data_IF_313539489120
#
_entry.id   IF_313539489120
#
_cell.length_a   1.000
_cell.length_b   1.000
_cell.length_c   1.000
_cell.angle_alpha   90.00
_cell.angle_beta   90.00
_cell.angle_gamma   90.00
#
_symmetry.space_group_name_H-M   'P 1'
#
loop_
_entity.id
_entity.type
_entity.pdbx_description
1 polymer ?
#
# COMPACT_ATOMS: atom_id res chain seq x y z
N UNK A 1 0.34 -6.34 -1.33
CA UNK A 1 1.68 -7.09 -0.65
C UNK A 1 2.66 -6.19 0.12
N UNK A 2 2.55 -6.32 1.17
CA UNK A 2 4.09 -5.38 1.70
C UNK A 2 5.19 -5.89 1.60
N UNK A 3 6.26 -5.12 1.58
CA UNK A 3 7.83 -5.69 1.25
C UNK A 3 8.31 -6.12 3.12
N UNK A 4 7.22 -5.44 4.00
CA UNK A 4 8.05 -5.94 5.37
C UNK A 4 6.72 -6.22 6.30
N UNK A 5 7.01 -6.80 7.34
CA UNK A 5 5.73 -6.95 8.34
C UNK A 5 5.38 -5.44 8.84
N UNK A 6 4.30 -5.04 8.83
CA UNK A 6 3.42 -3.65 9.13
C UNK A 6 2.24 -4.06 9.63
N UNK A 7 1.80 -2.96 10.57
CA UNK A 7 0.62 -3.07 10.77
C UNK A 7 -0.60 -3.14 9.56
N UNK A 8 -0.31 -2.32 8.93
CA UNK A 8 -0.95 -2.20 7.75
C UNK A 8 -1.13 -3.47 7.24
N UNK A 9 -0.11 -4.37 6.75
CA UNK A 9 -0.51 -6.04 6.17
C UNK A 9 -1.41 -7.17 7.13
N UNK A 10 -1.28 -6.89 8.48
CA UNK A 10 -2.27 -7.64 9.41
C UNK A 10 -3.74 -6.77 9.34
N UNK A 11 -3.66 -5.86 9.24
CA UNK A 11 -5.01 -5.15 9.09
C UNK A 11 -5.66 -5.53 7.94
N UNK A 12 -4.99 -5.58 6.82
CA UNK A 12 -5.55 -6.01 5.69
C UNK A 12 -5.60 -7.46 5.88
N UNK A 13 -5.01 -7.91 6.12
CA UNK A 13 -5.47 -9.59 6.63
C UNK A 13 -6.78 -9.76 7.77
N UNK A 14 -6.75 -9.22 8.79
CA UNK A 14 -7.65 -8.91 9.56
C UNK A 14 -9.42 -8.90 8.85
N UNK A 15 -9.12 -7.67 7.81
CA UNK A 15 -10.12 -7.45 7.43
C UNK A 15 -10.94 -8.22 6.39
N UNK A 16 -10.25 -9.30 5.40
CA UNK A 16 -9.96 -10.46 4.99
C UNK A 16 -10.52 -11.58 6.12
N UNK A 17 -10.28 -11.81 6.74
CA UNK A 17 -10.82 -12.64 7.53
C UNK A 17 -12.01 -12.19 8.57
N UNK A 18 -12.36 -10.99 8.96
CA UNK A 18 -13.67 -10.45 9.33
C UNK A 18 -14.88 -10.55 8.21
N UNK A 19 -14.58 -10.68 7.46
CA UNK A 19 -15.26 -10.06 5.66
C UNK A 19 -15.88 -11.96 5.48
N UNK A 20 -14.65 -13.11 5.76
CA UNK A 20 -14.99 -14.04 5.25
C UNK A 20 -15.09 -15.06 6.36
N UNK A 21 -14.99 -14.85 7.42
CA UNK A 21 -15.34 -15.54 8.87
C UNK A 21 -16.09 -14.89 9.71
N UNK A 22 -16.17 -13.94 9.17
CA UNK A 22 -17.37 -12.75 10.35
C UNK A 22 -15.85 -12.88 11.45
N UNK A 23 -16.86 -11.75 12.60
CA UNK A 23 -15.96 -11.49 14.09
C UNK A 23 -16.11 -12.55 15.27
N UNK A 24 -15.12 -12.75 15.48
CA UNK A 24 -14.88 -13.65 16.69
C UNK A 24 -14.90 -12.54 18.07
N UNK A 25 -14.82 -13.32 19.13
CA UNK A 25 -14.90 -12.94 20.23
C UNK A 25 -13.87 -12.72 20.85
N UNK A 26 -12.84 -13.86 20.61
CA UNK A 26 -11.49 -13.52 21.20
C UNK A 26 -10.27 -13.97 20.07
N UNK A 27 -9.42 -13.06 19.60
CA UNK A 27 -8.30 -12.88 18.65
C UNK A 27 -6.99 -13.14 19.44
N UNK A 28 -6.54 -14.25 19.55
CA UNK A 28 -5.16 -14.74 19.79
C UNK A 28 -3.82 -14.44 19.15
N UNK A 29 -3.10 -13.20 19.66
CA UNK A 29 -1.85 -12.37 18.51
C UNK A 29 -0.87 -12.41 19.19
N UNK A 30 0.31 -12.37 18.31
CA UNK A 30 1.62 -12.53 18.64
C UNK A 30 2.20 -11.29 19.20
N UNK A 31 3.14 -10.65 20.41
CA UNK A 31 3.28 -9.71 21.22
C UNK A 31 4.28 -8.82 20.46
N UNK A 32 4.43 -9.41 18.93
CA UNK A 32 5.40 -8.17 18.08
C UNK A 32 4.60 -6.70 17.72
N UNK A 33 5.33 -6.20 17.85
CA UNK A 33 4.94 -4.51 18.16
C UNK A 33 3.92 -4.54 17.07
N UNK A 34 3.87 -5.12 16.18
CA UNK A 34 3.01 -4.67 14.75
C UNK A 34 1.50 -5.07 15.49
N UNK A 35 1.18 -6.07 16.69
CA UNK A 35 -0.08 -6.70 16.71
C UNK A 35 -0.37 -5.75 18.06
N UNK A 36 0.40 -5.40 18.74
CA UNK A 36 0.64 -4.33 20.24
C UNK A 36 0.38 -3.16 19.87
N UNK A 37 0.61 -2.98 18.43
CA UNK A 37 0.23 -1.43 17.88
C UNK A 37 -1.18 -0.82 18.29
N UNK A 38 -1.50 0.77 18.52
CA UNK A 38 -2.33 1.42 18.40
C UNK A 38 -3.42 1.12 17.25
N UNK A 39 -3.18 1.07 16.52
CA UNK A 39 -4.03 1.16 15.38
C UNK A 39 -4.62 -0.66 15.76
N UNK A 40 -4.03 -1.71 15.84
CA UNK A 40 -4.48 -3.16 16.00
C UNK A 40 -5.32 -2.96 17.38
N UNK A 41 -4.46 -2.57 18.59
CA UNK A 41 -5.69 -2.40 19.68
C UNK A 41 -6.66 -1.64 19.70
N UNK A 42 -7.06 -0.44 19.08
CA UNK A 42 -8.14 -0.16 18.24
C UNK A 42 -9.08 -0.20 18.19
N UNK A 43 -8.31 -0.86 16.65
CA UNK A 43 -9.63 -1.86 16.16
C UNK A 43 -10.46 -3.03 16.95
N UNK A 44 -9.65 -4.21 17.62
CA UNK A 44 -9.74 -4.71 18.63
C UNK A 44 -11.11 -4.09 19.14
N UNK A 45 -11.05 -3.32 20.23
CA UNK A 45 -11.91 -2.62 20.66
C UNK A 45 -12.68 -2.02 19.94
N UNK A 46 -12.91 -1.47 18.82
CA UNK A 46 -14.11 -0.87 17.95
C UNK A 46 -14.89 -1.96 18.11
N UNK A 47 -14.58 -2.88 17.37
CA UNK A 47 -14.93 -4.51 17.13
C UNK A 47 -15.73 -5.48 18.12
N UNK A 48 -15.35 -4.97 19.56
CA UNK A 48 -15.75 -5.63 20.68
C UNK A 48 -15.40 -7.35 20.38
N UNK A 49 -13.73 -6.90 19.98
CA UNK A 49 -12.59 -8.47 20.23
C UNK A 49 -11.80 -8.63 21.42
N UNK A 50 -11.76 -9.28 21.88
CA UNK A 50 -11.00 -9.79 23.21
C UNK A 50 -9.48 -9.63 22.86
N UNK A 51 -8.28 -8.97 22.36
CA UNK A 51 -7.36 -9.59 22.35
C UNK A 51 -6.52 -10.37 23.56
N UNK A 52 -5.94 -12.02 23.47
CA UNK A 52 -5.23 -12.16 23.94
C UNK A 52 -3.41 -12.42 23.11
N UNK A 53 -2.66 -11.74 24.21
CA UNK A 53 -1.30 -11.72 23.79
C UNK A 53 -0.45 -13.28 24.13
N UNK A 54 0.11 -13.44 23.10
CA UNK A 54 1.25 -15.00 23.70
C UNK A 54 2.74 -14.47 24.16
N UNK A 55 2.48 -15.08 25.31
CA UNK A 55 3.83 -14.66 26.05
C UNK A 55 5.19 -14.62 25.54
N UNK A 56 5.49 -13.96 25.80
CA UNK A 56 7.11 -13.66 24.75
C UNK A 56 7.97 -15.16 25.03
N UNK A 57 8.39 -15.55 24.21
CA UNK A 57 9.27 -16.49 24.18
C UNK A 57 8.72 -18.24 24.64
N UNK A 58 7.59 -18.07 24.51
CA UNK A 58 6.90 -19.21 24.71
C UNK A 58 6.26 -19.85 23.06
N UNK A 59 6.96 -20.60 22.36
CA UNK A 59 6.38 -21.15 21.08
C UNK A 59 5.70 -22.39 21.14
N UNK A 60 5.33 -23.19 22.00
CA UNK A 60 4.16 -23.79 22.51
C UNK A 60 2.57 -23.03 22.51
N UNK A 61 3.08 -21.56 23.05
CA UNK A 61 1.58 -20.89 22.91
C UNK A 61 0.67 -20.93 21.54
N UNK A 62 1.96 -21.01 20.84
CA UNK A 62 1.41 -21.23 19.22
C UNK A 62 1.62 -22.13 18.28
N UNK A 63 0.99 -23.60 18.70
CA UNK A 63 1.71 -24.94 18.02
C UNK A 63 0.41 -24.80 16.99
N UNK A 64 -0.13 -24.70 15.90
CA UNK A 64 -1.14 -24.85 14.98
C UNK A 64 -0.02 -23.85 13.93
N UNK A 65 0.13 -22.66 14.44
CA UNK A 65 0.70 -21.61 13.11
C UNK A 65 2.25 -22.33 12.84
N UNK A 66 3.17 -22.93 13.77
CA UNK A 66 4.16 -23.88 13.21
C UNK A 66 3.66 -24.79 12.26
N UNK A 67 2.79 -25.92 12.94
CA UNK A 67 2.75 -26.73 12.43
C UNK A 67 1.95 -26.55 10.89
N UNK A 68 1.09 -25.82 10.31
CA UNK A 68 0.61 -25.21 8.80
C UNK A 68 2.05 -24.92 8.25
N UNK A 69 2.61 -23.61 9.11
CA UNK A 69 3.73 -23.31 8.17
C UNK A 69 4.19 -24.49 7.59
N UNK A 70 5.01 -25.36 8.75
CA UNK A 70 5.50 -26.40 7.98
C UNK A 70 4.98 -27.60 7.27
N UNK A 71 3.71 -27.93 7.61
CA UNK A 71 2.77 -28.27 5.96
C UNK A 71 3.19 -27.51 5.13
N UNK A 72 2.79 -26.32 4.84
CA UNK A 72 3.12 -25.68 3.88
C UNK A 72 4.53 -25.02 2.86
N UNK A 73 5.42 -25.29 4.23
CA UNK A 73 7.07 -25.71 3.28
C UNK A 73 7.76 -26.56 2.63
N UNK A 74 6.86 -27.78 3.06
CA UNK A 74 6.80 -29.10 2.94
C UNK A 74 6.12 -29.75 1.72
N UNK A 75 4.72 -29.37 1.52
CA UNK A 75 4.24 -29.47 0.19
C UNK A 75 4.78 -29.03 -1.15
N UNK A 76 3.50 -28.06 -2.02
CA UNK A 76 4.10 -27.53 -3.20
C UNK A 76 4.98 -26.77 -3.55
N UNK A 77 5.48 -25.84 -2.12
CA UNK A 77 6.35 -24.45 -1.65
C UNK A 77 7.75 -25.42 -2.49
N UNK A 78 8.22 -26.69 -2.35
CA UNK A 78 9.66 -27.09 -2.82
C UNK A 78 9.48 -27.35 -3.90
N UNK A 79 8.25 -27.45 -4.55
CA UNK A 79 8.30 -27.44 -6.32
C UNK A 79 8.26 -25.94 -6.99
N UNK A 80 8.37 -24.88 -6.24
CA UNK A 80 8.16 -23.59 -6.78
C UNK A 80 9.24 -23.11 -7.18
N UNK A 81 9.48 -22.35 -8.23
CA UNK A 81 10.57 -21.57 -9.06
C UNK A 81 11.27 -20.74 -7.96
N UNK A 82 12.44 -20.97 -7.64
CA UNK A 82 13.69 -20.05 -6.34
C UNK A 82 12.94 -20.26 -5.19
N UNK A 83 12.61 -21.70 -5.41
CA UNK A 83 12.74 -22.35 -3.66
C UNK A 83 14.43 -22.46 -2.87
N UNK A 84 14.60 -22.44 -2.24
CA UNK A 84 15.95 -22.28 -1.25
C UNK A 84 16.34 -22.90 -0.01
N UNK A 85 15.20 -24.13 0.29
CA UNK A 85 15.13 -24.60 1.00
C UNK A 85 14.62 -24.71 2.85
N UNK A 86 14.34 -25.38 3.78
CA UNK A 86 13.19 -25.32 4.73
C UNK A 86 14.09 -24.42 5.62
N UNK A 87 15.35 -24.64 5.74
CA UNK A 87 16.04 -23.55 6.89
C UNK A 87 17.65 -23.19 6.48
N UNK A 88 18.30 -22.27 7.26
CA UNK A 88 19.47 -21.31 7.06
C UNK A 88 20.66 -22.16 6.74
N UNK A 89 20.46 -23.59 7.10
CA UNK A 89 21.27 -24.20 6.64
C UNK A 89 21.33 -25.04 5.77
N UNK A 90 20.48 -25.54 4.61
CA UNK A 90 20.03 -26.00 3.56
C UNK A 90 19.97 -24.99 2.64
N UNK A 91 19.30 -23.51 3.05
CA UNK A 91 19.86 -22.18 1.99
C UNK A 91 20.98 -22.10 1.62
N UNK A 92 22.25 -22.22 2.87
CA UNK A 92 23.56 -22.68 2.51
C UNK A 92 24.19 -23.33 2.39
N UNK A 93 23.49 -24.90 2.05
CA UNK A 93 23.73 -25.57 1.72
C UNK A 93 23.68 -25.52 0.25
N UNK A 94 22.68 -25.50 -0.51
CA UNK A 94 21.72 -24.69 -1.08
C UNK A 94 22.94 -23.29 -2.22
N UNK A 95 22.93 -22.41 -1.45
CA UNK A 95 23.98 -21.61 -1.99
C UNK A 95 25.34 -21.64 -2.12
N UNK A 96 25.92 -22.24 -1.15
CA UNK A 96 27.59 -23.10 -1.09
C UNK A 96 27.65 -24.14 -2.52
N UNK A 97 26.08 -24.74 -3.09
CA UNK A 97 26.70 -25.40 -4.14
C UNK A 97 26.22 -24.56 -5.40
N UNK A 98 25.56 -23.23 -5.27
CA UNK A 98 25.53 -22.19 -6.55
C UNK A 98 26.57 -21.65 -6.04
N UNK A 99 27.42 -21.15 -5.17
CA UNK A 99 28.55 -20.14 -5.07
C UNK A 99 29.41 -21.39 -5.46
N UNK A 100 29.88 -22.67 -5.63
CA UNK A 100 30.73 -23.37 -6.29
C UNK A 100 30.66 -23.50 -7.65
N UNK A 101 29.18 -23.57 -8.20
CA UNK A 101 28.92 -23.48 -9.54
C UNK A 101 29.10 -21.47 -10.07
N UNK A 102 28.78 -20.57 -9.72
CA UNK A 102 29.20 -19.45 -10.24
C UNK A 102 30.66 -19.02 -9.41
N UNK A 103 31.81 -19.67 -8.85
CA UNK A 103 32.92 -19.61 -8.69
C UNK A 103 33.46 -19.88 -10.02
N UNK A 104 32.91 -20.50 -10.56
CA UNK A 104 33.37 -20.77 -12.00
C UNK A 104 32.64 -20.43 -13.23
N UNK A 105 31.93 -19.19 -13.10
CA UNK A 105 31.64 -18.05 -13.45
C UNK A 105 31.10 -17.00 -13.07
N UNK A 106 32.40 -15.66 -13.62
CA UNK A 106 32.45 -14.29 -12.86
C UNK A 106 31.50 -14.07 -12.05
N UNK A 107 32.14 -12.85 -10.99
CA UNK A 107 31.05 -12.31 -9.98
C UNK A 107 30.41 -11.29 -10.54
N UNK A 108 29.28 -11.75 -10.12
CA UNK A 108 28.13 -10.25 -10.29
C UNK A 108 26.72 -11.17 -10.00
N UNK A 109 26.52 -11.48 -8.47
CA UNK A 109 25.30 -12.57 -8.57
C UNK A 109 24.35 -11.45 -7.80
N UNK A 110 23.20 -11.00 -8.88
CA UNK A 110 22.01 -10.45 -8.44
C UNK A 110 20.92 -11.78 -7.88
N UNK A 111 20.82 -11.81 -6.33
CA UNK A 111 19.49 -12.94 -5.77
C UNK A 111 18.36 -12.79 -6.93
N UNK A 112 18.67 -13.82 -8.15
CA UNK A 112 17.28 -14.07 -8.88
C UNK A 112 16.14 -14.70 -8.09
N UNK A 113 15.14 -13.35 -7.97
CA UNK A 113 13.81 -13.79 -7.58
C UNK A 113 13.09 -14.16 -8.82
N UNK A 114 12.73 -15.59 -8.76
CA UNK A 114 12.01 -16.45 -9.69
C UNK A 114 10.90 -16.31 -9.90
N UNK A 115 9.82 -15.62 -8.59
CA UNK A 115 8.70 -16.03 -8.89
C UNK A 115 7.97 -13.94 -8.13
N UNK A 116 6.93 -13.76 -8.98
CA UNK A 116 6.47 -12.66 -8.71
C UNK A 116 5.77 -12.77 -6.90
N UNK A 117 5.62 -11.30 -6.41
CA UNK A 117 5.07 -11.66 -5.30
C UNK A 117 3.01 -11.64 -5.51
N UNK A 118 2.64 -11.25 -6.67
CA UNK A 118 1.53 -11.93 -7.39
C UNK A 118 1.70 -12.91 -7.38
N UNK A 119 2.47 -14.25 -8.02
CA UNK A 119 2.27 -15.19 -8.30
C UNK A 119 2.20 -16.10 -7.40
N UNK A 120 2.73 -15.10 -6.08
CA UNK A 120 3.22 -15.97 -4.97
C UNK A 120 1.98 -16.11 -4.10
N UNK A 121 0.82 -14.72 -4.09
CA UNK A 121 -0.06 -14.49 -3.19
C UNK A 121 -1.20 -15.59 -3.86
N UNK A 122 -1.15 -16.11 -5.35
CA UNK A 122 -2.20 -16.56 -5.98
C UNK A 122 -1.59 -18.19 -5.52
N UNK A 123 -0.69 -18.47 -5.33
CA UNK A 123 -0.50 -20.06 -5.39
C UNK A 123 -0.43 -19.91 -3.77
N UNK A 124 -0.09 -19.23 -3.18
CA UNK A 124 -0.55 -19.40 -1.23
C UNK A 124 -2.56 -19.22 -1.70
N UNK A 125 -3.18 -19.00 -2.19
CA UNK A 125 -4.64 -18.81 -2.55
C UNK A 125 -4.97 -20.40 -2.81
N UNK A 126 -4.72 -20.68 -4.01
CA UNK A 126 -4.53 -22.20 -4.24
C UNK A 126 -4.24 -23.25 -3.27
N UNK A 127 -3.41 -23.20 -2.65
CA UNK A 127 -2.35 -24.05 -1.59
C UNK A 127 -3.72 -24.20 -0.48
N UNK A 128 -4.04 -23.36 -0.01
CA UNK A 128 -5.07 -22.68 1.29
C UNK A 128 -6.87 -23.75 0.54
N UNK A 129 -6.74 -23.01 -0.27
CA UNK A 129 -8.18 -23.60 -0.91
C UNK A 129 -8.28 -25.11 -0.78
N UNK A 130 -7.20 -25.86 -1.29
CA UNK A 130 -6.64 -27.76 -1.03
C UNK A 130 -6.78 -28.10 -0.08
N UNK A 131 -5.55 -27.08 0.69
CA UNK A 131 -5.53 -27.71 2.39
C UNK A 131 -7.06 -28.07 3.11
N UNK A 132 -7.70 -27.02 2.74
CA UNK A 132 -9.35 -26.88 3.34
C UNK A 132 -10.30 -27.73 3.43
N UNK A 133 -9.99 -28.52 2.09
CA UNK A 133 -10.63 -29.85 1.64
C UNK A 133 -9.88 -31.31 1.61
N UNK A 134 -8.54 -30.93 1.99
CA UNK A 134 -7.70 -32.13 2.06
C UNK A 134 -8.34 -32.76 3.95
N UNK A 135 -8.46 -34.19 3.84
CA UNK A 135 -8.53 -34.68 5.30
C UNK A 135 -7.15 -34.69 5.98
N UNK A 136 -7.37 -33.93 7.45
CA UNK A 136 -6.81 -33.42 8.30
C UNK A 136 -6.33 -34.65 9.65
N UNK A 137 -5.30 -35.15 9.43
CA UNK A 137 -4.98 -36.70 10.74
C UNK A 137 -5.61 -36.38 11.72
N UNK A 138 -5.13 -34.66 12.94
CA UNK A 138 -5.72 -34.82 14.09
C UNK A 138 -7.09 -34.34 13.93
N UNK A 139 -7.94 -33.89 12.99
CA UNK A 139 -9.85 -33.62 12.94
C UNK A 139 -10.53 -34.74 12.61
N UNK A 140 -9.60 -35.92 11.84
CA UNK A 140 -10.77 -36.89 11.21
C UNK A 140 -11.39 -36.54 10.10
N UNK A 141 -11.36 -35.37 9.85
CA UNK A 141 -11.89 -34.90 8.68
C UNK A 141 -11.34 -33.60 8.19
N UNK A 142 -11.90 -32.88 7.01
CA UNK A 142 -11.02 -31.71 6.31
C UNK A 142 -11.43 -30.60 7.46
N UNK A 143 -10.17 -29.54 6.81
CA UNK A 143 -10.45 -28.19 8.27
C UNK A 143 -12.05 -27.37 7.58
N UNK A 144 -12.38 -27.60 6.34
CA UNK A 144 -13.58 -27.03 5.87
C UNK A 144 -15.11 -27.61 6.36
N UNK A 145 -14.87 -28.88 6.58
CA UNK A 145 -15.97 -29.98 7.30
C UNK A 145 -16.03 -29.48 8.60
N UNK A 146 -15.18 -29.38 9.52
CA UNK A 146 -14.78 -29.33 10.70
C UNK A 146 -15.09 -27.58 11.17
N UNK A 147 -15.10 -26.77 10.22
CA UNK A 147 -15.32 -24.96 10.36
C UNK A 147 -16.97 -25.01 9.60
N UNK A 148 -17.38 -25.75 8.95
CA UNK A 148 -19.01 -25.70 8.35
C UNK A 148 -19.60 -26.64 9.47
N UNK A 149 -19.23 -27.29 10.10
CA UNK A 149 -19.73 -28.44 10.99
C UNK A 149 -20.17 -27.52 12.43
N UNK A 150 -19.60 -26.18 12.63
CA UNK A 150 -20.15 -25.67 13.39
C UNK A 150 -21.51 -25.05 13.82
N UNK A 151 -22.32 -24.95 14.67
CA UNK A 151 -23.50 -24.65 14.58
C UNK A 151 -24.10 -23.43 15.66
N UNK A 152 -22.69 -22.67 15.54
CA UNK A 152 -23.35 -21.18 16.76
C UNK A 152 -23.52 -20.23 15.48
N UNK A 153 -23.88 -19.02 15.98
CA UNK A 153 -24.29 -18.19 15.36
C UNK A 153 -22.81 -17.05 15.09
N UNK A 154 -22.52 -16.69 13.20
CA UNK A 154 -21.70 -15.94 12.91
C UNK A 154 -22.31 -14.30 13.36
N UNK A 155 -21.77 -13.66 14.16
CA UNK A 155 -21.16 -12.03 14.18
C UNK A 155 -21.07 -11.77 12.56
N UNK A 156 -21.40 -10.90 11.66
CA UNK A 156 -21.33 -10.23 10.23
C UNK A 156 -21.00 -8.97 10.57
N UNK A 157 -20.00 -8.60 9.96
CA UNK A 157 -19.83 -7.15 9.56
C UNK A 157 -20.02 -6.96 8.29
N UNK A 158 -21.19 -6.10 8.30
CA UNK A 158 -22.40 -5.91 6.65
C UNK A 158 -21.45 -4.92 6.06
N UNK A 159 -21.15 -3.94 6.72
CA UNK A 159 -20.73 -2.92 6.26
C UNK A 159 -18.94 -2.81 6.11
N UNK A 160 -18.79 -3.49 4.74
CA UNK A 160 -17.41 -3.16 4.46
C UNK A 160 -16.90 -2.04 4.34
N UNK A 161 -16.98 -0.87 4.00
CA UNK A 161 -16.85 0.44 4.22
C UNK A 161 -16.67 1.16 5.23
N UNK A 162 -17.38 0.83 6.44
CA UNK A 162 -17.82 1.14 7.85
C UNK A 162 -16.10 0.48 8.22
N UNK A 163 -15.76 -0.45 8.16
CA UNK A 163 -14.74 -1.49 8.28
C UNK A 163 -13.46 -0.82 7.70
N UNK A 164 -13.79 -0.58 6.44
CA UNK A 164 -12.24 0.07 5.92
C UNK A 164 -12.26 1.78 6.45
N UNK A 165 -13.52 2.39 7.23
CA UNK A 165 -12.82 3.36 7.87
C UNK A 165 -11.90 2.68 9.21
N UNK A 166 -12.71 2.15 9.74
CA UNK A 166 -12.23 1.59 11.39
C UNK A 166 -10.59 0.85 10.68
N UNK A 167 -10.07 0.62 9.76
CA UNK A 167 -9.01 -0.04 9.55
C UNK A 167 -8.04 0.72 8.83
N UNK A 168 -8.31 2.11 8.89
CA UNK A 168 -7.74 3.52 8.73
C UNK A 168 -6.42 3.03 9.09
N UNK A 169 -5.18 3.70 8.47
CA UNK A 169 -4.09 4.37 9.00
C UNK A 169 -4.56 5.70 9.77
N UNK A 170 -4.48 5.50 10.88
CA UNK A 170 -4.02 6.93 11.61
C UNK A 170 -2.90 7.94 11.71
N UNK A 171 -3.34 9.49 11.79
CA UNK A 171 -2.62 9.64 10.59
C UNK A 171 -1.60 10.70 11.44
N UNK A 172 -0.62 10.34 11.20
CA UNK A 172 1.05 10.47 12.26
C UNK A 172 0.50 10.16 13.90
N UNK A 173 1.94 10.25 14.77
CA UNK A 173 1.63 9.77 16.22
C UNK A 173 0.43 9.05 16.78
N UNK A 174 -0.01 8.15 16.37
CA UNK A 174 -1.13 7.20 16.61
C UNK A 174 -2.49 8.41 16.22
N UNK A 175 -2.56 9.33 15.25
CA UNK A 175 -3.85 9.55 14.62
C UNK A 175 -4.56 10.56 15.71
N UNK A 176 -4.03 10.90 16.95
CA UNK A 176 -4.36 11.93 18.47
C UNK A 176 -3.58 13.34 18.11
N UNK A 177 -4.82 14.09 17.54
CA UNK A 177 -4.12 16.06 17.20
C UNK A 177 -4.73 16.73 18.13
N UNK A 178 -4.50 17.49 18.67
CA UNK A 178 -4.49 18.97 19.15
C UNK A 178 -4.92 19.65 18.12
N UNK A 179 -6.39 20.45 18.22
CA UNK A 179 -6.83 21.30 17.11
C UNK A 179 -6.08 22.80 17.75
N UNK A 180 -5.28 23.01 16.99
CA UNK A 180 -4.77 24.43 16.66
C UNK A 180 -5.60 25.50 15.99
N UNK A 181 -5.76 26.87 16.46
CA UNK A 181 -6.24 27.80 16.27
C UNK A 181 -6.22 28.17 14.21
N UNK A 182 -5.50 27.27 13.43
CA UNK A 182 -5.37 27.16 12.10
C UNK A 182 -5.74 26.02 11.45
N UNK A 183 -6.81 25.09 12.67
CA UNK A 183 -6.92 23.70 12.06
C UNK A 183 -6.28 22.68 13.00
N UNK A 184 -6.30 21.33 11.73
CA UNK A 184 -5.27 20.39 12.53
C UNK A 184 -3.88 20.33 11.71
N UNK A 185 -3.08 19.94 12.07
CA UNK A 185 -1.35 19.58 11.91
C UNK A 185 -1.45 18.63 11.29
N UNK A 186 -1.09 17.60 10.67
CA UNK A 186 -0.17 16.52 9.75
C UNK A 186 0.54 16.64 8.92
N UNK A 187 1.45 15.85 9.29
CA UNK A 187 2.71 15.54 8.12
C UNK A 187 3.06 17.25 7.81
N UNK A 188 2.92 18.44 7.96
CA UNK A 188 3.17 19.63 7.56
C UNK A 188 1.88 20.44 7.06
N UNK A 189 0.84 19.71 7.08
CA UNK A 189 -0.42 20.10 6.17
C UNK A 189 -1.34 20.39 7.53
N UNK A 190 -2.18 21.65 6.81
CA UNK A 190 -3.07 22.38 7.69
C UNK A 190 -4.55 21.66 7.22
N UNK A 191 -5.35 20.98 7.99
CA UNK A 191 -6.79 21.07 7.81
C UNK A 191 -7.70 21.84 8.21
N UNK A 192 -8.46 21.66 7.93
CA UNK A 192 -9.55 22.86 8.38
C UNK A 192 -10.94 22.12 8.01
N UNK A 193 -11.90 22.39 9.37
CA UNK A 193 -13.41 22.04 8.81
C UNK A 193 -14.08 23.35 10.01
N UNK A 194 -15.58 23.57 9.51
CA UNK A 194 -15.97 24.88 10.62
C UNK A 194 -16.86 24.40 11.45
N UNK A 195 -16.62 22.69 11.89
CA UNK A 195 -17.16 21.80 13.32
C UNK A 195 -15.81 21.62 14.03
N UNK A 196 -14.74 22.18 13.92
CA UNK A 196 -13.34 21.87 14.75
C UNK A 196 -13.61 22.74 15.77
N UNK A 197 -13.56 22.47 17.26
CA UNK A 197 -13.06 23.56 18.39
C UNK A 197 -11.80 23.52 19.10
N UNK A 198 -11.16 24.68 18.82
CA UNK A 198 -10.11 24.76 19.26
C UNK A 198 -9.50 24.96 20.49
N UNK A 199 -8.21 23.55 20.87
CA UNK A 199 -8.60 23.47 21.96
C UNK A 199 -8.46 21.95 21.94
N UNK A 200 -9.19 21.27 21.52
CA UNK A 200 -10.08 19.89 21.50
C UNK A 200 -8.78 19.23 21.10
N UNK A 201 -8.60 17.81 21.98
CA UNK A 201 -8.58 16.58 21.06
C UNK A 201 -9.32 15.64 20.77
N UNK A 202 -8.20 14.87 18.94
CA UNK A 202 -9.61 14.42 18.31
C UNK A 202 -8.68 13.27 17.73
N UNK A 203 -9.00 12.02 17.04
CA UNK A 203 -8.33 11.19 16.42
C UNK A 203 -8.86 11.25 15.19
N UNK A 204 -7.62 11.51 14.05
CA UNK A 204 -7.64 11.18 12.66
C UNK A 204 -7.18 10.76 11.65
N UNK A 205 -7.59 10.45 11.15
CA UNK A 205 -7.82 9.17 9.97
C UNK A 205 -7.38 10.02 8.72
N UNK A 206 -6.52 9.05 7.72
CA UNK A 206 -6.44 9.61 6.46
C UNK A 206 -7.19 9.05 5.76
N UNK A 207 -7.82 9.74 4.61
CA UNK A 207 -8.68 9.31 3.38
C UNK A 207 -7.54 8.74 2.73
N UNK A 208 -7.77 7.29 1.52
CA UNK A 208 -6.87 6.33 1.14
C UNK A 208 -6.88 6.97 -0.08
N UNK A 209 -8.06 7.66 -0.26
CA UNK A 209 -8.58 8.21 -1.93
C UNK A 209 -8.04 9.47 -2.28
N UNK A 210 -7.99 10.39 -0.63
CA UNK A 210 -7.33 11.92 -1.11
C UNK A 210 -6.64 12.51 0.14
N UNK A 211 -5.10 12.67 -0.06
CA UNK A 211 -4.29 13.75 0.90
C UNK A 211 -4.35 14.37 1.82
N UNK A 212 -5.48 15.54 0.91
CA UNK A 212 -6.32 16.85 1.34
C UNK A 212 -7.56 16.53 2.44
N UNK A 213 -7.87 15.27 2.66
CA UNK A 213 -8.60 14.62 3.57
C UNK A 213 -8.26 13.68 4.67
N UNK A 214 -8.90 14.73 5.96
CA UNK A 214 -8.72 13.79 7.47
C UNK A 214 -10.27 13.57 7.87
N UNK A 215 -10.66 12.12 8.32
CA UNK A 215 -11.51 11.67 8.60
C UNK A 215 -11.11 12.43 10.35
N UNK A 216 -12.28 12.91 10.61
CA UNK A 216 -11.59 13.20 12.37
C UNK A 216 -12.74 12.77 12.98
N UNK A 217 -12.70 11.88 14.54
CA UNK A 217 -13.31 11.70 15.22
C UNK A 217 -13.32 12.33 16.73
N UNK A 218 -13.98 12.03 17.69
CA UNK A 218 -13.32 12.82 19.36
C UNK A 218 -13.12 11.54 19.88
N UNK A 219 -12.77 12.07 21.12
CA UNK A 219 -12.45 11.13 22.22
C UNK A 219 -13.16 9.78 22.62
N UNK A 220 -14.33 9.85 21.94
CA UNK A 220 -15.17 8.74 22.19
C UNK A 220 -15.65 7.95 20.81
N UNK A 221 -14.86 8.24 19.43
CA UNK A 221 -14.68 7.37 18.51
C UNK A 221 -16.06 7.54 17.96
N UNK A 222 -16.69 8.76 18.36
CA UNK A 222 -17.79 8.83 17.63
C UNK A 222 -17.48 10.12 16.16
N UNK A 223 -18.04 9.23 15.26
CA UNK A 223 -17.59 10.78 13.94
C UNK A 223 -17.86 12.34 14.30
N UNK A 224 -16.57 13.12 13.47
CA UNK A 224 -17.90 14.35 14.53
C UNK A 224 -17.47 15.48 12.51
N UNK A 225 -16.42 15.48 11.69
CA UNK A 225 -16.34 15.66 10.49
C UNK A 225 -14.89 15.28 9.51
N UNK A 226 -15.53 16.16 8.50
CA UNK A 226 -14.10 15.64 7.59
C UNK A 226 -13.28 17.20 7.38
N UNK A 227 -12.23 17.13 7.76
CA UNK A 227 -11.30 18.38 7.65
C UNK A 227 -10.67 18.48 6.23
N UNK A 228 -10.33 19.24 5.64
CA UNK A 228 -9.73 19.64 4.31
C UNK A 228 -8.53 19.97 4.18
N UNK A 229 -7.91 20.26 3.60
CA UNK A 229 -6.58 20.87 3.30
C UNK A 229 -6.89 20.92 1.08
N UNK A 230 -7.35 22.21 1.40
CA UNK A 230 -7.66 22.74 0.34
C UNK A 230 -6.78 23.20 -0.91
N UNK A 231 -5.40 22.82 -0.78
CA UNK A 231 -3.87 23.20 -1.70
C UNK A 231 -3.68 21.72 -1.82
N UNK A 232 -4.50 20.51 -1.35
CA UNK A 232 -4.28 19.75 -1.89
C UNK A 232 -5.41 18.34 -1.81
N UNK A 233 -6.62 19.02 -1.94
CA UNK A 233 -7.64 17.81 -2.20
C UNK A 233 -7.46 17.68 -3.42
N UNK A 234 -8.14 16.21 -3.89
CA UNK A 234 -8.27 15.82 -5.30
C UNK A 234 -7.12 15.07 -5.33
N UNK A 235 -5.73 14.71 -4.79
CA UNK A 235 -4.83 14.17 -4.71
C UNK A 235 -4.69 12.84 -4.01
N UNK A 236 -4.84 11.73 -4.68
CA UNK A 236 -4.83 10.27 -4.28
C UNK A 236 -3.45 10.21 -3.57
N UNK A 237 -3.79 9.33 -2.33
CA UNK A 237 -2.52 8.88 -1.49
C UNK A 237 -1.82 7.52 -2.05
N UNK A 238 -2.66 6.54 -2.62
CA UNK A 238 -2.35 5.27 -3.82
C UNK A 238 -1.85 6.29 -4.80
N UNK A 239 -2.26 7.06 -5.33
CA UNK A 239 -1.23 7.73 -6.47
C UNK A 239 -0.28 8.29 -6.56
N UNK A 240 0.02 8.84 -5.03
CA UNK A 240 1.07 9.45 -4.86
C UNK A 240 2.33 8.81 -4.48
N UNK A 241 1.96 7.58 -3.32
CA UNK A 241 2.73 6.40 -3.10
C UNK A 241 2.99 5.22 -4.42
N UNK A 242 2.30 5.07 -4.62
CA UNK A 242 2.35 4.26 -6.32
C UNK A 242 2.90 5.10 -7.16
N UNK A 243 3.13 6.63 -7.60
CA UNK A 243 3.98 7.16 -8.34
C UNK A 243 5.61 7.28 -7.86
N UNK A 244 5.56 7.89 -6.46
CA UNK A 244 7.30 7.44 -6.06
C UNK A 244 7.39 5.79 -6.34
N UNK A 245 6.97 5.01 -5.80
CA UNK A 245 7.00 3.50 -5.84
C UNK A 245 7.31 2.72 -7.36
N UNK A 246 6.34 3.88 -8.67
CA UNK A 246 6.59 3.56 -10.54
C UNK A 246 7.91 3.65 -10.69
N UNK A 247 8.26 5.46 -10.21
CA UNK A 247 9.62 5.44 -9.85
C UNK A 247 10.91 4.50 -9.69
N UNK A 248 10.57 3.72 -8.97
CA UNK A 248 11.08 2.77 -8.15
C UNK A 248 11.07 1.12 -8.61
N UNK A 249 9.89 1.54 -9.05
CA UNK A 249 9.65 -0.23 -9.88
C UNK A 249 9.89 -0.18 -10.86
N UNK A 250 9.34 0.91 -12.19
CA UNK A 250 10.23 0.70 -13.84
C UNK A 250 11.34 0.20 -13.74
N UNK A 251 12.50 0.80 -13.06
CA UNK A 251 14.00 0.34 -13.18
C UNK A 251 13.75 -1.30 -13.44
N UNK A 252 13.05 -1.94 -12.30
CA UNK A 252 12.81 -3.17 -11.93
C UNK A 252 12.59 -4.09 -12.90
N UNK A 253 11.16 -3.09 -13.51
CA UNK A 253 10.26 -4.47 -14.45
C UNK A 253 11.18 -4.15 -15.59
N UNK A 254 11.92 -3.19 -16.24
CA UNK A 254 12.79 -3.25 -17.84
C UNK A 254 13.84 -4.54 -17.41
N UNK A 255 14.67 -4.50 -16.50
CA UNK A 255 15.41 -5.33 -15.82
C UNK A 255 14.73 -7.20 -15.99
N UNK A 256 13.83 -6.95 -15.44
CA UNK A 256 12.88 -8.54 -15.73
C UNK A 256 12.07 -8.68 -16.79
N UNK A 257 11.97 -7.53 -18.08
CA UNK A 257 11.38 -8.16 -19.00
C UNK A 257 12.81 -8.95 -19.86
N UNK A 258 13.51 -8.17 -19.90
CA UNK A 258 14.77 -8.68 -20.53
C UNK A 258 15.17 -10.41 -20.05
N UNK A 259 15.25 -10.72 -19.29
CA UNK A 259 15.49 -12.18 -18.57
C UNK A 259 14.67 -12.89 -18.74
N UNK A 260 13.31 -12.73 -19.08
CA UNK A 260 12.01 -13.50 -19.08
C UNK A 260 11.78 -14.13 -20.32
N UNK A 261 12.65 -13.38 -21.50
CA UNK A 261 12.18 -13.66 -23.01
C UNK A 261 13.76 -14.65 -23.45
N UNK A 262 14.12 -14.37 -22.36
CA UNK A 262 15.88 -15.53 -22.72
C UNK A 262 15.61 -17.02 -22.37
N UNK A 263 14.45 -17.58 -21.83
CA UNK A 263 14.28 -18.89 -20.91
C UNK A 263 13.37 -19.52 -20.53
N UNK A 264 12.35 -19.69 -22.39
CA UNK A 264 11.61 -20.99 -22.30
C UNK A 264 12.58 -22.34 -22.54
N UNK A 265 12.59 -23.16 -21.64
CA UNK A 265 12.60 -24.81 -21.79
C UNK A 265 13.21 -25.54 -20.77
N UNK A 266 12.15 -26.49 -20.01
CA UNK A 266 12.12 -27.60 -19.72
C UNK A 266 11.30 -28.26 -18.69
N UNK A 267 10.16 -29.26 -19.31
CA UNK A 267 9.32 -30.01 -18.33
C UNK A 267 9.45 -30.80 -17.33
N UNK A 268 9.54 -30.31 -15.97
CA UNK A 268 9.12 -30.35 -14.89
C UNK A 268 7.80 -30.05 -14.00
N UNK A 269 7.10 -29.08 -14.92
CA UNK A 269 6.32 -28.25 -14.53
C UNK A 269 4.95 -28.15 -14.60
N UNK A 270 5.17 -29.27 -15.93
CA UNK A 270 3.46 -29.21 -16.24
C UNK A 270 2.63 -30.40 -15.23
N UNK A 271 3.04 -31.34 -14.73
CA UNK A 271 2.72 -32.53 -13.27
C UNK A 271 2.16 -31.77 -12.34
N UNK A 272 2.91 -31.01 -11.58
CA UNK A 272 2.66 -29.92 -10.24
C UNK A 272 1.53 -28.98 -10.30
N UNK A 273 1.79 -28.38 -11.56
CA UNK A 273 0.20 -27.47 -12.55
C UNK A 273 -0.82 -28.21 -12.30
N UNK A 274 -0.48 -29.03 -13.01
CA UNK A 274 -1.94 -29.73 -13.37
C UNK A 274 -2.31 -31.03 -12.08
N UNK A 275 -1.61 -31.31 -11.13
CA UNK A 275 -1.77 -32.15 -9.56
C UNK A 275 -2.15 -31.01 -9.61
N UNK A 276 -1.85 -29.76 -9.31
CA UNK A 276 -2.90 -28.91 -8.09
C UNK A 276 -3.81 -28.18 -8.80
N UNK A 277 -4.26 -28.43 -10.78
CA UNK A 277 -5.69 -27.78 -10.80
C UNK A 277 -6.79 -29.02 -10.38
N UNK A 278 -6.26 -30.09 -10.38
CA UNK A 278 -6.67 -31.57 -10.25
C UNK A 278 -7.27 -31.29 -9.09
N UNK A 279 -6.69 -31.21 -8.00
CA UNK A 279 -7.15 -31.01 -6.47
C UNK A 279 -7.59 -29.84 -6.30
N UNK A 280 -7.62 -28.42 -6.80
CA UNK A 280 -8.35 -27.53 -6.75
C UNK A 280 -9.88 -27.56 -7.48
N UNK A 281 -10.14 -28.51 -8.11
CA UNK A 281 -11.24 -28.92 -9.05
C UNK A 281 -12.23 -29.52 -8.14
N UNK A 282 -11.41 -30.55 -7.23
CA UNK A 282 -12.21 -31.40 -6.16
C UNK A 282 -12.55 -30.67 -5.09
N UNK A 283 -11.22 -29.85 -4.79
CA UNK A 283 -11.89 -29.21 -3.39
C UNK A 283 -13.13 -28.02 -3.81
N UNK A 284 -13.47 -27.30 -4.91
CA UNK A 284 -14.04 -26.38 -5.30
C UNK A 284 -15.71 -27.44 -5.83
N UNK A 285 -15.96 -28.12 -5.51
CA UNK A 285 -17.11 -29.06 -5.71
C UNK A 285 -17.47 -29.27 -4.56
N UNK A 286 -17.29 -28.93 -3.43
CA UNK A 286 -17.37 -28.93 -2.03
C UNK A 286 -18.35 -28.04 -1.61
N UNK A 287 -19.51 -27.60 -1.67
CA UNK A 287 -20.45 -26.44 -1.01
C UNK A 287 -20.84 -26.54 0.52
N UNK A 288 -20.49 -25.84 1.39
CA UNK A 288 -21.09 -25.68 2.33
C UNK A 288 -22.65 -24.96 2.63
N UNK A 289 -23.36 -25.56 3.64
CA UNK A 289 -24.99 -25.10 3.70
C UNK A 289 -24.82 -23.70 4.10
N UNK A 290 -25.70 -22.69 4.16
CA UNK A 290 -25.99 -21.50 5.03
C UNK A 290 -25.71 -21.57 6.36
N UNK A 291 -24.61 -20.66 7.00
CA UNK A 291 -24.88 -20.87 8.53
C UNK A 291 -25.40 -19.52 9.13
N UNK A 292 -25.63 -19.80 10.19
CA UNK A 292 -27.05 -18.81 11.28
C UNK A 292 -25.69 -17.66 10.88
N UNK A 293 -26.55 -16.53 10.59
CA UNK A 293 -25.63 -14.93 10.53
C UNK A 293 -27.09 -14.21 11.29
N UNK A 294 -25.85 -13.54 12.02
CA UNK A 294 -26.51 -12.23 12.75
C UNK A 294 -25.58 -11.03 12.46
N UNK A 295 -25.89 -10.07 11.93
CA UNK A 295 -24.94 -8.46 11.90
C UNK A 295 -24.58 -7.89 13.22
N UNK A 296 -23.43 -7.72 12.82
CA UNK A 296 -23.01 -7.09 14.04
C UNK A 296 -22.86 -5.67 13.80
N UNK A 297 -23.71 -4.68 14.63
CA UNK A 297 -23.65 -3.09 14.82
C UNK A 297 -22.56 -2.78 16.14
N UNK A 298 -22.20 -1.85 16.08
CA UNK A 298 -21.51 -0.91 17.27
C UNK A 298 -20.81 0.33 16.78
N UNK A 299 -20.71 1.32 17.81
CA UNK A 299 -21.22 2.59 17.41
C UNK A 299 -20.39 3.12 16.70
N UNK A 300 -19.19 2.40 16.62
CA UNK A 300 -17.92 2.83 16.41
C UNK A 300 -18.48 2.24 14.61
N UNK A 301 -18.67 1.03 14.57
CA UNK A 301 -19.37 0.95 13.44
C UNK A 301 -20.07 1.95 12.60
N UNK A 302 -20.93 2.47 13.37
CA UNK A 302 -22.04 3.16 12.92
C UNK A 302 -21.26 4.76 12.37
N UNK A 303 -20.05 5.39 13.43
CA UNK A 303 -19.20 6.33 12.83
C UNK A 303 -18.34 6.18 11.61
N UNK A 304 -18.13 4.55 11.59
CA UNK A 304 -17.27 4.21 10.00
C UNK A 304 -18.08 4.51 9.32
N UNK A 305 -19.45 4.16 8.77
CA UNK A 305 -20.51 4.45 7.79
C UNK A 305 -21.07 6.06 7.83
N UNK A 306 -21.05 6.64 8.56
CA UNK A 306 -21.28 7.78 8.73
C UNK A 306 -19.88 8.98 8.33
N UNK A 307 -18.73 8.61 8.31
CA UNK A 307 -17.82 9.15 7.79
C UNK A 307 -17.46 8.97 6.02
N UNK A 308 -17.98 7.04 5.39
CA UNK A 308 -18.07 7.03 4.91
C UNK A 308 -19.37 8.10 3.47
N UNK A 309 -20.32 7.50 4.40
CA UNK A 309 -21.72 8.54 3.73
C UNK A 309 -21.24 10.17 3.53
N UNK A 310 -20.45 10.59 4.51
CA UNK A 310 -19.52 12.08 4.18
C UNK A 310 -18.87 12.11 3.29
N UNK A 311 -17.80 10.97 3.11
CA UNK A 311 -16.54 11.39 2.06
C UNK A 311 -17.28 11.06 0.54
N UNK A 312 -18.50 10.22 0.77
CA UNK A 312 -19.11 9.96 -0.77
C UNK A 312 -19.98 11.18 -1.26
N UNK A 313 -20.65 11.64 -0.25
CA UNK A 313 -21.45 12.84 -0.06
C UNK A 313 -20.31 14.10 -1.19
N UNK A 314 -18.93 14.18 -0.94
CA UNK A 314 -18.25 15.34 -1.42
C UNK A 314 -17.82 14.74 -2.98
N UNK A 315 -17.57 13.53 -2.39
CA UNK A 315 -17.32 12.95 -4.17
C UNK A 315 -18.23 13.07 -4.97
N UNK A 316 -19.14 12.76 -4.75
CA UNK A 316 -20.62 12.77 -5.57
C UNK A 316 -20.72 14.37 -6.10
N UNK A 317 -20.80 14.60 -7.58
CA UNK A 317 -21.06 15.56 -8.21
C UNK A 317 -22.07 16.09 -7.96
N UNK A 318 -22.53 17.56 -6.63
CA UNK A 318 -23.53 17.84 -6.56
C UNK A 318 -24.46 18.14 -7.98
N UNK A 319 -25.83 17.27 -7.46
CA UNK A 319 -26.99 17.82 -8.95
C UNK A 319 -26.88 19.53 -8.74
N UNK A 320 -25.83 20.26 -8.43
CA UNK A 320 -26.07 21.91 -8.89
C UNK A 320 -26.62 21.91 -10.42
N UNK A 321 -27.45 23.23 -10.34
CA UNK A 321 -27.77 23.79 -11.65
C UNK A 321 -27.15 23.36 -12.65
N UNK A 322 -26.57 23.54 -13.68
CA UNK A 322 -25.65 23.64 -14.46
C UNK A 322 -25.08 25.00 -14.84
N UNK A 323 -23.65 25.22 -14.44
CA UNK A 323 -23.14 26.41 -14.79
C UNK A 323 -23.34 27.43 -15.63
N UNK A 324 -23.65 28.39 -15.65
CA UNK A 324 -23.91 29.08 -16.63
C UNK A 324 -22.53 29.63 -17.38
N UNK A 325 -22.54 29.63 -18.50
CA UNK A 325 -21.67 30.03 -19.12
C UNK A 325 -20.65 31.23 -18.93
N UNK A 326 -21.19 31.94 -18.17
CA UNK A 326 -20.51 33.21 -17.87
C UNK A 326 -19.94 32.35 -16.26
N UNK A 327 -20.23 32.04 -15.72
CA UNK A 327 -20.05 31.39 -14.56
C UNK A 327 -18.60 30.55 -15.13
N UNK A 328 -18.70 29.58 -16.13
CA UNK A 328 -17.63 29.16 -16.42
C UNK A 328 -16.33 29.97 -17.05
N UNK A 329 -16.88 30.78 -17.89
CA UNK A 329 -15.39 31.47 -18.45
C UNK A 329 -15.19 32.07 -17.48
N UNK A 330 -15.72 32.38 -16.18
CA UNK A 330 -15.06 33.42 -14.88
C UNK A 330 -14.20 32.53 -14.38
N UNK A 331 -14.49 31.39 -13.83
CA UNK A 331 -13.74 30.71 -13.04
C UNK A 331 -12.48 30.24 -14.21
N UNK A 332 -12.62 29.90 -15.75
CA UNK A 332 -11.46 29.54 -16.73
C UNK A 332 -10.45 31.23 -16.30
N UNK A 333 -11.15 32.28 -16.22
CA UNK A 333 -10.15 33.08 -16.79
C UNK A 333 -9.70 33.30 -15.14
N UNK A 334 -10.36 33.04 -13.90
CA UNK A 334 -9.23 33.05 -12.45
C UNK A 334 -8.69 32.01 -12.50
N UNK A 335 -8.19 30.84 -13.08
CA UNK A 335 -7.76 29.42 -13.08
C UNK A 335 -6.62 30.38 -13.85
N UNK A 336 -6.69 30.80 -14.78
CA UNK A 336 -5.19 31.15 -15.44
C UNK A 336 -4.93 32.88 -15.14
N UNK A 337 -5.42 32.91 -14.22
CA UNK A 337 -5.11 34.10 -13.38
C UNK A 337 -3.75 33.76 -12.30
N UNK A 338 -4.96 32.83 -11.45
CA UNK A 338 -4.16 31.98 -10.96
C UNK A 338 -2.65 31.16 -11.51
N UNK A 339 -2.85 30.46 -12.18
CA UNK A 339 -1.59 30.10 -12.83
C UNK A 339 -0.70 30.52 -13.49
N UNK A 340 -1.06 31.86 -13.64
CA UNK A 340 0.10 33.40 -14.16
C UNK A 340 0.46 33.55 -13.12
N UNK A 341 -0.09 34.04 -11.85
CA UNK A 341 0.57 34.42 -10.88
C UNK A 341 1.78 33.63 -9.69
N UNK A 342 1.12 32.59 -10.15
CA UNK A 342 1.53 30.97 -9.63
C UNK A 342 3.33 30.99 -10.29
N UNK A 343 3.07 31.06 -11.30
CA UNK A 343 4.59 31.31 -12.85
C UNK A 343 5.42 32.55 -12.33
N UNK A 344 4.67 33.54 -12.26
CA UNK A 344 5.10 34.80 -11.62
C UNK A 344 5.90 34.45 -10.75
N UNK A 345 6.08 34.03 -9.59
CA UNK A 345 6.32 33.95 -7.97
C UNK A 345 6.87 33.00 -8.73
N UNK A 346 7.02 31.86 -9.28
CA UNK A 346 8.74 30.88 -9.61
C UNK A 346 9.24 31.58 -10.40
N UNK A 347 9.32 32.51 -10.94
CA UNK A 347 10.59 33.07 -12.04
C UNK A 347 11.54 34.29 -10.78
N UNK A 348 10.52 34.94 -9.93
CA UNK A 348 11.11 36.08 -8.44
C UNK A 348 12.57 34.93 -8.11
N UNK A 349 11.79 33.40 -7.74
CA UNK A 349 12.95 33.01 -7.10
C UNK A 349 14.25 32.10 -7.69
N UNK A 350 14.13 32.06 -9.41
CA UNK A 350 14.65 31.27 -9.67
C UNK A 350 16.73 32.57 -9.45
N UNK A 351 17.58 32.07 -8.67
CA UNK A 351 18.99 32.65 -8.78
C UNK A 351 19.49 32.13 -9.92
N UNK A 352 20.77 33.27 -10.20
CA UNK A 352 21.00 32.98 -11.80
C UNK A 352 21.81 31.59 -11.62
N UNK A 353 22.44 31.38 -10.12
CA UNK A 353 23.09 29.86 -10.25
C UNK A 353 22.36 28.47 -10.47
N UNK A 354 20.52 28.69 -9.69
CA UNK A 354 19.09 27.97 -10.46
C UNK A 354 19.64 27.95 -11.37
N UNK A 355 19.13 29.18 -12.35
CA UNK A 355 19.08 28.60 -14.10
C UNK A 355 20.26 28.27 -14.48
N UNK A 356 21.66 28.53 -14.13
CA UNK A 356 22.40 27.37 -15.29
C UNK A 356 22.49 25.93 -14.72
N UNK A 357 22.10 25.72 -13.69
CA UNK A 357 22.30 23.88 -13.35
C UNK A 357 20.76 23.33 -13.81
N UNK A 358 19.97 24.43 -14.17
CA UNK A 358 18.96 23.61 -14.76
C UNK A 358 18.60 23.70 -16.18
N UNK A 359 20.08 24.40 -16.93
CA UNK A 359 20.04 24.05 -18.31
C UNK A 359 21.30 23.18 -18.65
N UNK A 360 21.89 23.00 -17.60
CA UNK A 360 22.73 21.80 -17.13
C UNK A 360 22.28 20.18 -17.58
N UNK A 361 21.32 20.51 -16.56
CA UNK A 361 20.53 18.91 -16.45
C UNK A 361 19.70 18.97 -17.68
N UNK A 362 18.82 20.02 -18.81
CA UNK A 362 18.22 19.53 -19.71
C UNK A 362 19.13 19.51 -21.22
N UNK A 363 20.39 20.04 -20.69
CA UNK A 363 21.45 19.60 -21.75
C UNK A 363 22.12 18.58 -21.87
N UNK A 364 22.54 17.50 -20.17
CA UNK A 364 22.91 15.98 -20.47
C UNK A 364 21.44 15.61 -20.48
N UNK A 365 20.09 15.76 -21.03
CA UNK A 365 18.85 15.08 -21.30
C UNK A 365 18.77 14.88 -22.69
N UNK A 366 19.10 16.25 -23.34
CA UNK A 366 19.31 16.12 -24.30
C UNK A 366 20.80 15.19 -25.45
N UNK A 367 21.73 15.06 -24.60
CA UNK A 367 23.29 14.40 -25.01
C UNK A 367 23.22 12.74 -25.08
N UNK A 368 21.89 12.79 -23.66
CA UNK A 368 21.26 10.84 -23.89
C UNK A 368 20.06 10.62 -24.51
N UNK A 369 20.07 11.33 -25.61
CA UNK A 369 19.01 10.93 -26.55
C UNK A 369 17.40 11.05 -25.96
N UNK A 370 17.26 12.02 -24.41
CA UNK A 370 15.55 11.99 -24.19
C UNK A 370 15.23 13.41 -25.05
N UNK A 371 14.07 13.12 -25.22
CA UNK A 371 13.10 14.12 -26.13
C UNK A 371 12.86 14.88 -24.65
N UNK A 372 13.09 16.65 -24.94
CA UNK A 372 12.86 17.72 -24.08
C UNK A 372 10.96 17.67 -24.46
N UNK A 373 9.91 17.94 -23.11
CA UNK A 373 8.69 18.32 -23.57
C UNK A 373 8.93 19.96 -24.25
N UNK A 374 7.75 20.47 -24.76
CA UNK A 374 7.96 21.57 -25.60
C UNK A 374 7.96 23.02 -24.57
N UNK A 375 8.21 23.04 -23.29
CA UNK A 375 7.93 24.03 -22.33
C UNK A 375 9.23 23.99 -22.01
N UNK A 376 10.27 22.97 -21.57
CA UNK A 376 11.47 22.89 -21.14
C UNK A 376 12.19 23.67 -22.45
N UNK A 377 12.15 22.91 -23.56
CA UNK A 377 12.83 22.87 -24.90
C UNK A 377 12.73 24.63 -24.79
N UNK A 378 11.65 25.15 -25.36
CA UNK A 378 11.18 26.75 -25.18
C UNK A 378 12.36 27.38 -24.44
N UNK A 379 11.83 27.32 -22.73
CA UNK A 379 13.03 27.64 -22.01
C UNK A 379 14.18 27.77 -22.02
N UNK A 380 14.71 26.53 -22.88
CA UNK A 380 16.19 26.27 -22.83
C UNK A 380 17.11 27.19 -23.90
N UNK A 381 15.65 27.15 -25.09
CA UNK A 381 16.68 28.33 -25.99
C UNK A 381 16.33 29.52 -25.77
N UNK A 382 15.45 30.17 -24.73
CA UNK A 382 15.46 31.27 -24.44
C UNK A 382 16.55 31.74 -23.78
N UNK A 383 17.06 30.48 -22.06
CA UNK A 383 18.40 30.91 -21.58
C UNK A 383 19.71 31.19 -22.20
N UNK A 384 19.78 30.11 -23.18
CA UNK A 384 20.75 30.08 -24.35
C UNK A 384 21.22 31.71 -25.13
N UNK A 385 20.31 32.37 -24.51
CA UNK A 385 20.56 34.09 -25.64
C UNK A 385 20.85 34.56 -24.32
N UNK A 386 20.35 34.44 -23.61
CA UNK A 386 21.53 35.23 -21.97
C UNK A 386 22.49 35.38 -22.19
N UNK A 387 23.06 37.23 -21.36
CA UNK A 387 24.19 37.43 -21.15
C UNK A 387 24.74 36.38 -19.96
N UNK A 388 23.69 36.19 -19.12
CA UNK A 388 23.94 35.15 -18.13
C UNK A 388 24.49 33.50 -18.10
N UNK A 389 23.85 33.04 -19.50
CA UNK A 389 24.09 31.85 -19.76
C UNK A 389 25.32 32.31 -20.20
N UNK A 390 25.96 32.86 -21.79
CA UNK A 390 27.17 33.03 -22.06
C UNK A 390 28.02 33.10 -21.23
N UNK A 391 28.35 33.58 -19.76
CA UNK A 391 29.39 33.82 -18.88
C UNK A 391 29.59 32.58 -18.18
N UNK A 392 28.58 31.84 -18.49
CA UNK A 392 29.14 30.51 -17.41
C UNK A 392 29.40 29.12 -18.25
N UNK A 393 28.72 29.48 -19.77
CA UNK A 393 28.98 28.63 -20.49
C UNK A 393 30.91 28.28 -20.65
N UNK A 394 30.94 29.49 -20.90
CA UNK A 394 32.91 29.64 -20.81
C UNK A 394 33.26 29.10 -19.75
N UNK A 395 33.09 29.17 -18.02
CA UNK A 395 33.19 28.48 -17.24
C UNK A 395 33.42 27.29 -17.85
N UNK A 396 31.92 26.57 -17.72
CA UNK A 396 31.66 25.71 -17.73
C UNK A 396 32.33 24.69 -19.11
N UNK A 397 32.82 24.97 -20.28
CA UNK A 397 33.41 24.59 -21.25
C UNK A 397 34.73 24.34 -20.76
N UNK A 398 35.28 25.17 -19.16
CA UNK A 398 36.65 24.97 -19.26
C UNK A 398 37.19 24.19 -18.37
N UNK A 399 36.08 23.77 -17.65
CA UNK A 399 36.19 23.55 -15.72
C UNK A 399 34.83 22.44 -15.60
N UNK A 400 33.95 22.28 -16.59
CA UNK A 400 32.68 21.24 -16.62
C UNK A 400 31.96 21.21 -15.36
N UNK A 401 30.89 20.22 -15.17
CA UNK A 401 29.60 20.62 -14.50
C UNK A 401 30.39 20.90 -12.87
N UNK A 402 31.72 20.13 -12.24
CA UNK A 402 32.10 20.45 -11.20
C UNK A 402 32.70 21.67 -11.09
N UNK A 403 32.68 22.73 -11.72
CA UNK A 403 32.36 24.37 -10.98
C UNK A 403 31.19 24.52 -10.78
N UNK A 404 29.86 24.12 -11.05
CA UNK A 404 28.68 24.71 -10.58
C UNK A 404 27.77 23.33 -9.74
N UNK A 405 28.51 22.21 -9.68
CA UNK A 405 27.89 21.85 -8.43
C UNK A 405 28.86 21.77 -7.00
N UNK A 406 28.12 22.06 -6.32
CA UNK A 406 29.19 21.82 -5.15
C UNK A 406 28.36 20.65 -4.14
#
# INVERSE_FOLDING_TARGET
MTETPRTEANAMLMRGALLEWGKPVTCKTDNGSDYVSNRMKQTFISLSIEQTLCTPFHPQEKPHIERVFRTFSHDWLEMMPGYVGHNVAERKGIEARKSFANRLMNKGDIIEAKLSPQDLQTFCDQWLEIYHHREHGALGCSPFVKATSWNGVIDRVSDERALDMLLASPAGNNGRRKIAKKGIKVDGIWYISPELNVGDWVYVYYDESDIGRLVVYNDDHAFLCIAQAPDFTGVSRKELASAAKRKQTQQMQLAHKAAREARSKYNIRDLAEEVMNHELTQARNVAAFPQREVEFTSSTLEAGREAHDALSSIDSPSQGSPLTEAEVRFLEEDIVRIQKEERAKQCEDETEEGRFIRWIELHEKMEAGEELDELNGQWKARYETSSDFKGRKMMFDDWGKAAFVK
#
